data_IF_379650488096
#
_entry.id   IF_379650488096
#
_cell.length_a   1.000
_cell.length_b   1.000
_cell.length_c   1.000
_cell.angle_alpha   90.00
_cell.angle_beta   90.00
_cell.angle_gamma   90.00
#
_symmetry.space_group_name_H-M   'P 1'
#
loop_
_entity.id
_entity.type
_entity.pdbx_description
1 polymer ?
#
# COMPACT_ATOMS: atom_id res chain seq x y z
N UNK A 1 -20.89 5.49 -11.52
CA UNK A 1 -19.77 5.10 -10.72
C UNK A 1 -20.76 4.93 -9.50
N UNK A 2 -21.13 5.92 -8.52
CA UNK A 2 -20.50 5.60 -7.21
C UNK A 2 -22.14 5.72 -6.49
N UNK A 3 -22.96 5.63 -7.50
CA UNK A 3 -24.41 5.89 -6.74
C UNK A 3 -25.45 4.45 -7.67
N UNK A 4 -26.63 4.18 -6.95
CA UNK A 4 -27.19 3.04 -6.99
C UNK A 4 -27.01 1.79 -6.96
N UNK A 5 -26.83 0.70 -8.37
CA UNK A 5 -26.30 -0.33 -8.33
C UNK A 5 -25.19 0.03 -9.04
N UNK A 6 -24.92 0.94 -9.56
CA UNK A 6 -22.97 1.14 -10.44
C UNK A 6 -22.40 1.07 -10.10
N UNK A 7 -22.29 0.95 -8.52
CA UNK A 7 -21.20 0.58 -7.53
C UNK A 7 -20.96 -1.18 -7.64
N UNK A 8 -21.78 -2.00 -8.16
CA UNK A 8 -21.79 -2.84 -7.54
C UNK A 8 -20.37 -3.36 -9.00
N UNK A 9 -20.18 -2.66 -9.89
CA UNK A 9 -19.86 -3.11 -11.46
C UNK A 9 -18.63 -2.08 -11.24
N UNK A 10 -18.43 -1.22 -10.39
CA UNK A 10 -17.35 -0.57 -10.54
C UNK A 10 -16.61 -0.86 -9.86
N UNK A 11 -16.57 -1.73 -9.17
CA UNK A 11 -15.72 -2.04 -7.83
C UNK A 11 -15.54 -3.12 -7.64
N UNK A 12 -14.43 -4.37 -7.09
CA UNK A 12 -14.49 -5.15 -6.47
C UNK A 12 -13.99 -5.61 -4.98
N UNK A 13 -14.36 -6.61 -4.57
CA UNK A 13 -14.18 -7.03 -3.07
C UNK A 13 -13.07 -8.17 -3.05
N UNK A 14 -11.74 -7.53 -2.60
CA UNK A 14 -10.59 -8.92 -2.87
C UNK A 14 -11.15 -9.93 -1.10
N UNK A 15 -10.63 -11.40 -1.47
CA UNK A 15 -11.05 -12.02 -0.33
C UNK A 15 -9.49 -12.85 -0.90
N UNK A 16 -9.56 -14.09 0.67
CA UNK A 16 -9.01 -15.08 0.05
C UNK A 16 -9.13 -16.18 -0.64
N UNK A 17 -7.95 -16.87 -1.88
CA UNK A 17 -8.63 -18.09 -2.48
C UNK A 17 -9.59 -18.69 -1.44
N UNK A 18 -9.53 -19.52 -0.34
CA UNK A 18 -9.80 -20.34 0.23
C UNK A 18 -11.38 -19.88 0.60
N UNK A 19 -11.48 -18.85 0.98
CA UNK A 19 -12.75 -18.03 1.29
C UNK A 19 -13.43 -17.33 0.08
N UNK A 20 -12.84 -16.95 -1.33
CA UNK A 20 -13.92 -17.27 -2.53
C UNK A 20 -14.19 -19.18 -2.74
N UNK A 21 -13.53 -19.66 -2.86
CA UNK A 21 -13.65 -21.30 -2.69
C UNK A 21 -15.21 -21.68 -1.79
N UNK A 22 -14.99 -21.22 -0.87
CA UNK A 22 -16.08 -21.34 0.27
C UNK A 22 -16.91 -20.56 -0.04
N UNK A 23 -17.27 -19.91 -1.02
CA UNK A 23 -19.01 -19.09 -1.66
C UNK A 23 -18.91 -17.76 -0.68
N UNK A 24 -17.95 -17.19 -0.13
CA UNK A 24 -17.93 -15.96 1.11
C UNK A 24 -19.07 -15.09 0.85
N UNK A 25 -18.92 -14.69 -1.03
CA UNK A 25 -20.21 -13.40 -1.84
C UNK A 25 -21.21 -13.99 -1.53
N UNK A 26 -21.59 -15.11 -1.90
CA UNK A 26 -23.20 -15.92 -1.54
C UNK A 26 -23.42 -15.51 -0.50
N UNK A 27 -22.40 -16.50 0.37
CA UNK A 27 -22.78 -16.15 1.99
C UNK A 27 -23.29 -15.39 2.62
N UNK A 28 -22.58 -14.14 1.95
CA UNK A 28 -22.74 -12.63 2.83
C UNK A 28 -23.42 -11.74 1.95
N UNK A 29 -24.08 -12.22 1.08
CA UNK A 29 -24.52 -11.58 0.18
C UNK A 29 -24.16 -10.13 -0.70
N UNK A 30 -23.02 -10.65 -0.57
CA UNK A 30 -22.35 -9.08 -1.43
C UNK A 30 -22.60 -9.41 -2.57
N UNK A 31 -23.55 -7.56 -3.12
CA UNK A 31 -23.47 -7.35 -4.54
C UNK A 31 -22.10 -7.28 -5.48
N UNK A 32 -21.04 -6.84 -4.88
CA UNK A 32 -19.92 -6.93 -6.23
C UNK A 32 -18.93 -7.97 -6.44
N UNK A 33 -18.45 -7.90 -7.22
CA UNK A 33 -17.58 -9.07 -7.78
C UNK A 33 -16.42 -9.32 -6.78
N UNK A 34 -16.40 -10.72 -6.23
CA UNK A 34 -15.02 -11.25 -4.88
C UNK A 34 -13.94 -11.91 -6.07
N UNK A 35 -13.33 -11.26 -5.87
CA UNK A 35 -11.92 -11.33 -6.39
C UNK A 35 -10.99 -12.71 -5.59
N UNK A 36 -10.13 -13.42 -5.97
CA UNK A 36 -9.48 -13.67 -5.02
C UNK A 36 -7.69 -13.38 -5.16
N UNK A 37 -7.31 -12.81 -4.28
CA UNK A 37 -5.72 -12.30 -4.02
C UNK A 37 -4.75 -13.20 -4.25
N UNK A 38 -3.64 -13.42 -5.19
CA UNK A 38 -3.11 -14.41 -5.56
C UNK A 38 -1.57 -13.71 -5.74
N UNK A 39 -0.68 -14.38 -5.85
CA UNK A 39 0.58 -14.63 -6.10
C UNK A 39 1.32 -13.75 -5.07
N UNK A 40 1.12 -13.77 -3.75
CA UNK A 40 1.66 -12.94 -2.00
C UNK A 40 2.94 -13.25 -1.97
N UNK A 41 3.35 -14.65 -2.45
CA UNK A 41 4.61 -15.66 -1.68
C UNK A 41 5.66 -15.78 -2.29
N UNK A 42 5.68 -15.46 -3.92
CA UNK A 42 6.89 -15.01 -4.45
C UNK A 42 7.51 -13.59 -5.16
N UNK A 43 6.51 -12.57 -4.81
CA UNK A 43 7.05 -11.65 -4.91
C UNK A 43 8.05 -10.75 -3.86
N UNK A 44 9.28 -10.06 -3.89
CA UNK A 44 9.69 -9.31 -2.70
C UNK A 44 10.51 -8.12 -3.46
N UNK A 45 11.29 -7.17 -2.43
CA UNK A 45 12.11 -6.01 -2.69
C UNK A 45 12.06 -5.78 -4.33
N UNK A 46 12.56 -6.76 -4.79
CA UNK A 46 12.92 -6.57 -6.36
C UNK A 46 11.85 -7.11 -7.49
N UNK A 47 10.56 -6.93 -6.76
CA UNK A 47 9.36 -6.88 -7.95
C UNK A 47 8.66 -5.62 -7.65
N UNK A 48 9.38 -4.85 -6.79
CA UNK A 48 9.14 -3.16 -6.78
C UNK A 48 9.26 -2.22 -8.02
N UNK A 49 8.42 -1.83 -8.62
CA UNK A 49 8.82 -1.21 -9.80
C UNK A 49 9.11 0.09 -8.75
N UNK A 50 10.31 0.54 -9.90
CA UNK A 50 11.04 1.98 -9.24
C UNK A 50 11.54 2.11 -8.35
N UNK A 51 11.63 1.07 -7.12
CA UNK A 51 11.71 1.20 -5.71
C UNK A 51 12.13 -0.36 -5.24
N UNK A 52 13.24 -0.86 -5.67
CA UNK A 52 13.57 -1.70 -5.27
C UNK A 52 14.96 -1.96 -4.90
N UNK A 53 15.29 -1.27 -4.34
CA UNK A 53 16.89 -0.90 -3.87
C UNK A 53 17.00 -1.76 -2.39
N UNK A 54 18.15 -2.23 -1.78
CA UNK A 54 18.13 -2.88 -1.28
C UNK A 54 19.79 -2.68 -0.38
N UNK A 55 20.00 -1.35 0.38
CA UNK A 55 20.84 -0.88 0.72
C UNK A 55 21.09 -1.85 1.80
N UNK A 56 22.42 -1.84 2.66
CA UNK A 56 22.92 -1.89 3.99
C UNK A 56 22.07 -0.87 5.19
N UNK A 57 21.60 -0.89 6.22
CA UNK A 57 20.97 -0.19 7.14
C UNK A 57 21.48 -0.54 8.44
N UNK A 58 21.87 0.62 8.42
CA UNK A 58 22.83 0.88 10.05
C UNK A 58 22.11 1.93 10.50
N UNK A 59 21.73 1.59 12.37
CA UNK A 59 21.38 2.52 13.31
C UNK A 59 21.97 2.67 14.02
N UNK A 60 22.64 4.06 15.07
CA UNK A 60 23.15 3.52 16.20
C UNK A 60 22.09 3.76 17.14
N UNK A 61 22.25 3.07 17.76
CA UNK A 61 21.62 2.95 19.21
C UNK A 61 21.23 4.05 20.40
N UNK A 62 22.43 5.09 19.89
CA UNK A 62 22.02 6.12 21.31
C UNK A 62 22.12 7.36 20.44
N UNK A 63 22.54 7.62 19.41
CA UNK A 63 21.91 8.62 18.99
C UNK A 63 20.93 8.59 18.03
N UNK A 64 20.61 7.55 17.41
CA UNK A 64 19.47 7.27 16.40
C UNK A 64 20.09 7.48 14.81
N UNK A 65 21.38 7.99 14.36
CA UNK A 65 21.64 8.08 12.84
C UNK A 65 21.21 6.63 12.53
N UNK A 66 21.17 7.33 11.15
CA UNK A 66 20.90 5.96 10.59
C UNK A 66 21.77 6.39 8.91
N UNK A 67 22.35 5.25 8.42
CA UNK A 67 23.21 5.13 7.81
C UNK A 67 22.78 3.78 6.50
N UNK A 68 22.58 4.54 5.10
CA UNK A 68 22.97 3.51 3.72
C UNK A 68 23.79 3.62 3.07
N UNK A 69 24.74 2.18 3.60
CA UNK A 69 25.82 2.29 2.90
C UNK A 69 26.89 2.72 3.34
N UNK A 70 26.84 3.34 5.08
CA UNK A 70 27.52 3.70 5.12
C UNK A 70 27.36 5.42 5.35
N UNK A 71 26.76 5.97 4.34
CA UNK A 71 26.32 7.30 3.79
C UNK A 71 25.14 7.66 5.13
N UNK A 72 25.35 8.88 5.86
CA UNK A 72 24.63 9.43 6.85
C UNK A 72 23.22 10.09 6.27
N UNK A 73 22.15 9.46 6.65
CA UNK A 73 20.48 10.04 5.99
C UNK A 73 20.12 10.56 7.08
N UNK A 74 19.90 12.31 6.72
CA UNK A 74 19.72 13.25 7.22
C UNK A 74 19.21 14.20 6.47
N UNK A 75 18.53 14.91 6.60
CA UNK A 75 17.81 15.87 5.82
C UNK A 75 16.81 16.80 7.39
N UNK A 76 16.95 18.13 6.77
CA UNK A 76 16.47 19.78 7.54
C UNK A 76 14.80 19.09 6.97
N UNK A 77 14.14 19.95 8.37
CA UNK A 77 12.69 19.70 8.28
C UNK A 77 12.13 20.72 7.54
N UNK A 78 11.09 20.77 6.80
CA UNK A 78 10.77 21.92 5.66
C UNK A 78 9.63 22.30 6.38
N UNK A 79 9.88 23.98 6.44
CA UNK A 79 9.08 24.83 7.10
C UNK A 79 7.39 25.09 5.56
N UNK A 80 7.70 25.00 4.87
CA UNK A 80 6.53 24.87 3.80
C UNK A 80 6.63 23.94 2.85
N UNK A 81 5.16 23.29 2.53
CA UNK A 81 5.18 22.40 1.34
C UNK A 81 3.89 22.58 0.08
N UNK A 82 3.93 22.11 -0.66
CA UNK A 82 3.38 22.20 -1.72
C UNK A 82 2.02 21.60 -1.94
N UNK A 83 1.22 21.68 -2.35
CA UNK A 83 -0.03 20.78 -2.27
C UNK A 83 -0.69 20.48 -0.40
N UNK A 84 -0.40 21.71 -0.01
CA UNK A 84 -0.62 21.58 1.58
C UNK A 84 -1.86 23.19 1.43
N UNK A 85 -1.75 24.19 1.66
CA UNK A 85 -2.43 25.51 2.39
C UNK A 85 -3.33 26.01 1.17
N UNK A 86 -2.76 25.83 -0.43
CA UNK A 86 -2.92 26.30 -1.35
C UNK A 86 -4.28 25.82 -1.61
N UNK A 87 -4.46 24.68 -1.38
CA UNK A 87 -5.51 23.42 -1.99
C UNK A 87 -6.45 22.93 -0.50
N UNK A 88 -6.39 23.41 0.05
CA UNK A 88 -7.31 22.97 1.49
C UNK A 88 -7.83 24.00 2.13
N UNK A 89 -9.31 24.20 2.38
CA UNK A 89 -9.74 25.28 2.78
C UNK A 89 -9.46 25.48 4.60
N UNK A 90 -9.06 24.29 5.00
CA UNK A 90 -8.80 24.25 6.55
C UNK A 90 -7.94 22.93 6.45
#
# INVERSE_FOLDING_TARGET
GAYGRSVERSAVTFVSAAALDAGIGEALGLAKDVLAVKNTRGVGKKDLILNDACPEIEVNPETYEVRADGELLTCQPATELPMAQRYFLF
#
